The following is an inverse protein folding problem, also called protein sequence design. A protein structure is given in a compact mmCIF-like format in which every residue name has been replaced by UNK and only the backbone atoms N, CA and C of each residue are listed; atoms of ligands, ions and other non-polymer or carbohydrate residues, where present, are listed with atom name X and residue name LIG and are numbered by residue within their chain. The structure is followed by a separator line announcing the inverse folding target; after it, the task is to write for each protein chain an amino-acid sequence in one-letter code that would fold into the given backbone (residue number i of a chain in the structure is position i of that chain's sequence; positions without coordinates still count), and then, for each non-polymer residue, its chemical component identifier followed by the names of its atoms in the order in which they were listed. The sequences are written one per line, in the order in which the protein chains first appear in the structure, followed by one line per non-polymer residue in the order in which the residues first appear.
data_IF_970979871867
#
_entry.id   IF_970979871867
#
_cell.length_a   1.000
_cell.length_b   1.000
_cell.length_c   1.000
_cell.angle_alpha   90.00
_cell.angle_beta   90.00
_cell.angle_gamma   90.00
#
_symmetry.space_group_name_H-M   'P 1'
#
loop_
_entity.id
_entity.type
_entity.pdbx_description
1 polymer ?
#
# COMPACT_ATOMS: atom_id res chain seq x y z
N UNK A 1 -33.79 5.30 -19.04
CA UNK A 1 -32.38 5.17 -19.13
C UNK A 1 -31.93 5.33 -20.83
N UNK A 2 -32.58 4.26 -21.14
CA UNK A 2 -31.83 4.11 -22.73
C UNK A 2 -32.18 5.27 -24.00
N UNK A 3 -33.49 5.86 -23.43
CA UNK A 3 -34.20 6.76 -24.90
C UNK A 3 -33.45 7.60 -24.38
N UNK A 4 -33.67 8.05 -23.15
CA UNK A 4 -32.78 9.87 -22.64
C UNK A 4 -31.20 9.51 -23.05
N UNK A 5 -30.67 8.26 -22.66
CA UNK A 5 -29.07 8.22 -23.12
C UNK A 5 -28.83 8.48 -25.19
N UNK A 6 -29.93 8.01 -25.85
CA UNK A 6 -30.07 7.83 -27.37
C UNK A 6 -30.75 9.20 -27.54
N UNK A 7 -31.17 9.92 -26.88
CA UNK A 7 -31.97 11.39 -27.33
C UNK A 7 -30.24 12.41 -27.17
N UNK A 8 -29.62 12.71 -26.26
CA UNK A 8 -28.49 13.04 -26.11
C UNK A 8 -27.51 12.93 -26.48
N UNK A 9 -27.23 11.40 -26.89
CA UNK A 9 -26.27 10.91 -27.70
C UNK A 9 -26.35 9.61 -29.04
N UNK A 10 -26.87 10.48 -29.85
CA UNK A 10 -27.40 9.42 -30.78
C UNK A 10 -26.27 8.68 -31.66
N UNK A 11 -25.54 8.98 -31.32
CA UNK A 11 -23.91 8.50 -31.94
C UNK A 11 -23.63 7.19 -31.79
N UNK A 12 -24.15 7.00 -30.50
CA UNK A 12 -23.20 6.08 -29.38
C UNK A 12 -24.67 4.60 -29.49
N UNK A 13 -24.61 4.05 -30.40
CA UNK A 13 -25.73 2.36 -30.39
C UNK A 13 -25.37 1.54 -28.99
N UNK A 14 -25.69 1.69 -27.83
CA UNK A 14 -25.31 1.24 -26.27
C UNK A 14 -26.69 0.38 -26.12
N UNK A 15 -26.74 -0.77 -25.48
CA UNK A 15 -27.57 -1.61 -25.12
C UNK A 15 -27.88 -1.35 -23.51
N UNK A 16 -29.05 -1.53 -23.12
CA UNK A 16 -30.12 -1.36 -21.77
C UNK A 16 -28.72 -1.83 -20.92
N UNK A 17 -28.82 -3.31 -21.06
CA UNK A 17 -27.89 -3.92 -19.95
C UNK A 17 -26.21 -3.29 -19.78
N UNK A 18 -25.54 -2.71 -21.09
CA UNK A 18 -24.79 -2.28 -20.67
C UNK A 18 -24.51 -0.63 -20.05
N UNK A 19 -25.50 -0.03 -20.41
CA UNK A 19 -25.80 1.00 -19.59
C UNK A 19 -25.96 0.97 -18.46
N UNK A 20 -26.94 0.08 -17.71
CA UNK A 20 -26.99 -0.39 -16.57
C UNK A 20 -25.73 -1.31 -15.52
N UNK A 21 -25.21 -1.85 -16.32
CA UNK A 21 -23.59 -2.39 -15.81
C UNK A 21 -22.54 -1.20 -15.78
N UNK A 22 -22.45 -0.65 -16.60
CA UNK A 22 -21.93 1.05 -16.12
C UNK A 22 -22.28 1.74 -14.87
N UNK A 23 -23.81 2.07 -14.76
CA UNK A 23 -24.06 2.83 -14.08
C UNK A 23 -23.91 1.90 -12.47
N UNK A 24 -24.13 0.51 -12.11
CA UNK A 24 -23.40 -0.36 -11.14
C UNK A 24 -21.91 -0.67 -10.90
N UNK A 25 -21.09 -0.13 -12.21
CA UNK A 25 -19.37 -0.11 -11.94
C UNK A 25 -19.43 1.04 -11.39
N UNK A 26 -19.85 2.79 -11.67
CA UNK A 26 -19.77 3.90 -11.24
C UNK A 26 -20.35 3.83 -9.66
N UNK A 27 -21.07 3.10 -9.23
CA UNK A 27 -21.77 3.36 -8.10
C UNK A 27 -21.01 2.32 -7.22
N UNK A 28 -20.35 1.48 -7.41
CA UNK A 28 -19.63 0.57 -6.31
C UNK A 28 -17.79 0.79 -6.98
N UNK A 29 -17.60 1.51 -7.57
CA UNK A 29 -16.48 2.19 -8.28
C UNK A 29 -15.17 3.09 -7.36
N UNK A 30 -16.34 3.71 -6.41
CA UNK A 30 -16.03 4.74 -5.24
C UNK A 30 -15.51 6.06 -5.63
N UNK A 31 -15.25 6.30 -7.22
CA UNK A 31 -15.11 7.59 -7.62
C UNK A 31 -15.48 8.50 -7.30
N UNK A 32 -17.26 8.77 -6.84
CA UNK A 32 -17.20 9.71 -6.24
C UNK A 32 -17.91 9.53 -4.51
N UNK A 33 -17.97 10.54 -4.15
CA UNK A 33 -18.58 10.63 -2.86
C UNK A 33 -20.00 10.48 -2.79
N UNK A 34 -20.52 10.20 -1.71
CA UNK A 34 -22.22 10.23 -1.41
C UNK A 34 -22.95 11.28 -1.70
N UNK A 35 -21.82 12.92 -1.42
CA UNK A 35 -22.26 13.94 -1.86
C UNK A 35 -22.45 13.95 -2.89
N UNK A 36 -21.56 14.16 -4.39
CA UNK A 36 -21.20 14.38 -5.12
C UNK A 36 -22.09 13.49 -6.23
N UNK A 37 -22.88 12.27 -5.34
CA UNK A 37 -23.86 11.95 -6.57
C UNK A 37 -24.87 11.61 -6.10
N UNK A 38 -24.88 13.00 -4.99
CA UNK A 38 -26.61 13.56 -4.86
C UNK A 38 -26.42 14.84 -5.98
N UNK A 39 -25.49 15.50 -5.60
CA UNK A 39 -25.02 16.96 -6.86
C UNK A 39 -25.50 16.42 -8.17
N UNK A 40 -25.34 15.38 -8.33
CA UNK A 40 -25.29 14.68 -9.83
C UNK A 40 -26.70 14.35 -9.77
N UNK A 41 -27.85 13.66 -9.05
CA UNK A 41 -28.89 13.50 -8.90
C UNK A 41 -30.06 14.98 -9.19
N UNK A 42 -29.49 15.93 -8.34
CA UNK A 42 -29.67 17.33 -8.40
C UNK A 42 -30.10 17.65 -9.88
N UNK A 43 -28.51 18.15 -10.95
CA UNK A 43 -28.55 18.85 -11.46
C UNK A 43 -29.11 17.61 -12.72
N UNK A 44 -29.25 16.48 -12.86
CA UNK A 44 -29.88 15.50 -13.52
C UNK A 44 -31.58 15.74 -13.82
N UNK A 45 -31.79 16.24 -13.09
CA UNK A 45 -33.62 16.19 -13.13
C UNK A 45 -34.23 18.17 -13.51
N UNK A 46 -34.07 18.37 -14.26
CA UNK A 46 -35.05 19.64 -14.53
C UNK A 46 -35.91 20.34 -14.47
N UNK A 47 -35.28 21.24 -13.41
CA UNK A 47 -36.56 22.51 -12.90
C UNK A 47 -38.30 22.39 -13.97
N UNK A 48 -39.17 21.52 -13.18
CA UNK A 48 -40.35 21.98 -13.95
C UNK A 48 -41.28 22.08 -12.70
N UNK A 49 -41.63 23.52 -12.54
CA UNK A 49 -42.20 24.17 -11.27
C UNK A 49 -43.43 23.36 -11.05
N UNK A 50 -44.37 24.34 -9.86
CA UNK A 50 -44.79 23.84 -8.98
C UNK A 50 -46.44 22.68 -9.12
N UNK A 51 -47.19 21.92 -8.21
CA UNK A 51 -48.45 21.81 -8.46
C UNK A 51 -49.31 20.57 -9.25
N UNK A 52 -50.39 19.37 -9.30
CA UNK A 52 -50.64 19.50 -7.91
C UNK A 52 -51.38 17.99 -7.82
N UNK A 53 -51.56 17.91 -6.70
CA UNK A 53 -52.71 16.73 -6.11
C UNK A 53 -51.83 15.55 -5.80
N UNK A 54 -52.19 14.63 -4.44
CA UNK A 54 -51.77 13.30 -4.41
C UNK A 54 -52.84 12.52 -4.81
N UNK A 55 -51.99 11.07 -4.87
CA UNK A 55 -52.48 9.95 -4.26
C UNK A 55 -51.90 9.13 -4.06
N UNK A 56 -52.53 8.26 -3.21
CA UNK A 56 -51.60 6.72 -2.56
C UNK A 56 -51.75 5.86 -2.99
N UNK A 57 -50.15 5.25 -2.84
CA UNK A 57 -49.19 3.93 -2.83
C UNK A 57 -48.57 3.50 -2.68
N UNK A 58 -48.33 3.35 -0.90
CA UNK A 58 -46.51 3.33 -0.81
C UNK A 58 -46.63 1.27 -1.13
N UNK A 59 -45.49 1.28 -1.57
CA UNK A 59 -44.82 -0.53 -0.78
C UNK A 59 -43.46 -0.57 -0.48
N UNK A 60 -43.12 -0.76 0.55
CA UNK A 60 -41.85 -0.68 1.12
C UNK A 60 -40.48 -1.71 0.48
N UNK A 61 -39.64 -1.10 0.67
CA UNK A 61 -38.28 -1.99 1.65
C UNK A 61 -37.34 -0.65 1.88
N UNK A 62 -37.01 -1.23 2.98
CA UNK A 62 -36.25 -0.57 3.95
C UNK A 62 -34.77 -0.27 4.04
N UNK A 63 -34.53 1.15 4.17
CA UNK A 63 -33.27 1.24 4.99
C UNK A 63 -33.53 2.13 6.49
N UNK A 64 -32.83 1.94 7.51
CA UNK A 64 -32.31 2.42 8.41
C UNK A 64 -31.36 3.96 8.73
N UNK A 65 -31.56 4.63 9.67
CA UNK A 65 -30.64 5.33 10.03
C UNK A 65 -30.72 5.51 11.51
N UNK A 66 -29.74 5.21 12.01
CA UNK A 66 -29.23 6.27 13.50
C UNK A 66 -29.87 7.38 13.79
N UNK A 67 -30.59 7.91 15.15
CA UNK A 67 -30.21 7.70 16.16
C UNK A 67 -31.76 8.77 17.04
N UNK A 68 -31.81 9.01 18.45
CA UNK A 68 -30.71 8.58 19.31
C UNK A 68 -31.63 9.08 20.73
N UNK A 69 -31.09 8.27 22.01
CA UNK A 69 -31.78 8.45 23.50
C UNK A 69 -32.97 8.24 23.92
N UNK A 70 -32.86 8.31 25.33
CA UNK A 70 -33.71 8.14 26.47
C UNK A 70 -34.88 7.57 26.32
N UNK A 71 -34.29 6.21 27.34
CA UNK A 71 -35.07 5.85 28.50
C UNK A 71 -36.35 5.72 28.34
N UNK A 72 -37.14 4.56 29.35
CA UNK A 72 -38.02 4.31 30.44
C UNK A 72 -39.05 2.98 30.12
N UNK A 73 -38.95 2.32 30.81
CA UNK A 73 -39.88 0.93 31.09
C UNK A 73 -40.60 -0.06 30.70
N UNK A 74 -40.05 -0.91 30.84
CA UNK A 74 -40.80 -1.97 31.45
C UNK A 74 -41.91 -2.63 31.23
N UNK A 75 -42.73 -4.06 31.01
CA UNK A 75 -42.13 -5.23 31.63
C UNK A 75 -41.56 -6.69 30.75
N UNK A 76 -40.63 -7.03 30.91
CA UNK A 76 -41.10 -8.71 30.53
C UNK A 76 -40.95 -9.59 32.24
N UNK A 77 -41.89 -10.37 32.10
CA UNK A 77 -42.00 -11.27 33.32
C UNK A 77 -40.53 -11.78 33.78
N UNK A 78 -40.63 -12.15 34.56
CA UNK A 78 -39.78 -13.19 35.85
C UNK A 78 -39.74 -14.68 35.04
N UNK A 79 -39.02 -15.60 34.79
CA UNK A 79 -38.69 -16.75 34.94
C UNK A 79 -37.62 -16.77 35.36
N UNK A 80 -37.28 -17.56 36.36
CA UNK A 80 -36.23 -18.13 37.36
C UNK A 80 -35.21 -19.18 37.04
N UNK A 81 -34.24 -19.55 37.63
CA UNK A 81 -33.34 -20.54 37.22
C UNK A 81 -32.66 -20.43 36.35
N UNK A 82 -30.87 -20.69 36.40
CA UNK A 82 -30.16 -20.98 37.10
C UNK A 82 -29.39 -20.14 37.76
N UNK A 83 -29.23 -19.71 39.20
CA UNK A 83 -28.39 -19.74 40.10
C UNK A 83 -28.08 -21.19 40.49
N UNK A 84 -26.32 -21.62 40.52
CA UNK A 84 -25.61 -22.41 40.98
C UNK A 84 -24.08 -22.75 39.97
N UNK A 85 -23.88 -21.93 39.16
CA UNK A 85 -22.75 -22.28 38.40
C UNK A 85 -21.87 -21.10 38.78
N UNK A 86 -22.00 -19.95 39.32
CA UNK A 86 -21.14 -18.85 39.61
C UNK A 86 -20.12 -19.12 40.46
N UNK A 87 -19.74 -19.84 41.35
CA UNK A 87 -18.92 -20.14 42.37
C UNK A 87 -17.93 -20.80 42.42
N UNK A 88 -17.21 -21.40 40.94
CA UNK A 88 -16.17 -22.08 40.41
C UNK A 88 -14.73 -21.82 39.52
N UNK A 89 -15.07 -20.54 39.38
CA UNK A 89 -14.02 -19.87 38.49
C UNK A 89 -13.30 -18.55 38.97
N UNK A 90 -13.32 -19.01 40.11
CA UNK A 90 -12.50 -17.79 40.99
C UNK A 90 -10.76 -17.99 41.41
N UNK A 91 -10.57 -19.35 42.07
CA UNK A 91 -9.22 -19.78 42.57
C UNK A 91 -8.14 -20.06 41.82
N UNK A 92 -8.73 -20.94 40.64
CA UNK A 92 -7.63 -21.35 40.14
C UNK A 92 -6.11 -20.64 39.07
N UNK A 93 -6.40 -19.84 38.52
CA UNK A 93 -5.63 -18.90 37.75
C UNK A 93 -4.24 -17.76 38.55
N UNK A 94 -5.23 -17.43 39.63
CA UNK A 94 -4.83 -16.27 40.04
C UNK A 94 -3.08 -16.34 40.97
N UNK A 95 -2.22 -17.52 40.71
CA UNK A 95 -1.22 -17.87 41.56
C UNK A 95 -0.14 -17.18 40.45
N UNK A 96 0.05 -17.28 39.52
CA UNK A 96 0.56 -17.15 38.76
C UNK A 96 1.03 -15.48 37.91
N UNK A 97 0.96 -14.61 38.74
CA UNK A 97 1.17 -13.05 38.49
C UNK A 97 2.56 -12.92 38.87
N UNK A 98 3.36 -13.61 39.91
CA UNK A 98 4.69 -13.26 39.77
C UNK A 98 5.72 -13.66 38.39
N UNK A 99 6.37 -13.45 38.03
CA UNK A 99 7.54 -13.61 37.04
C UNK A 99 7.22 -14.01 35.60
N UNK A 100 6.47 -13.25 34.32
CA UNK A 100 6.62 -13.34 33.10
C UNK A 100 7.78 -13.09 32.44
N UNK A 101 8.61 -13.73 32.60
CA UNK A 101 9.88 -13.55 32.39
C UNK A 101 10.42 -13.14 30.71
N UNK A 102 10.75 -12.06 30.45
CA UNK A 102 11.47 -11.40 29.27
C UNK A 102 10.76 -11.75 27.72
N UNK A 103 9.53 -12.50 27.39
CA UNK A 103 9.28 -13.04 26.20
C UNK A 103 8.24 -12.26 25.47
N UNK A 104 8.14 -11.83 25.46
CA UNK A 104 6.93 -10.29 25.28
C UNK A 104 5.62 -11.37 24.16
N UNK A 105 4.60 -11.98 24.71
CA UNK A 105 3.29 -12.20 24.39
C UNK A 105 2.84 -11.17 23.31
N UNK A 106 2.55 -10.48 22.77
CA UNK A 106 1.22 -9.41 22.50
C UNK A 106 0.02 -9.54 23.07
N UNK A 107 -0.48 -9.14 23.90
CA UNK A 107 -1.86 -8.64 24.15
C UNK A 107 -2.65 -8.79 22.84
N UNK A 108 -3.70 -9.05 22.56
CA UNK A 108 -4.76 -9.17 21.67
C UNK A 108 -5.49 -7.82 22.04
N UNK A 109 -6.01 -7.19 21.02
CA UNK A 109 -7.28 -5.81 21.33
C UNK A 109 -8.31 -6.41 21.68
N UNK A 110 -8.62 -6.40 22.79
CA UNK A 110 -10.29 -7.45 23.22
C UNK A 110 -11.16 -6.04 22.71
N UNK A 111 -12.20 -6.66 22.10
CA UNK A 111 -13.67 -5.67 22.11
C UNK A 111 -14.17 -5.93 23.13
N UNK A 112 -15.02 -4.45 23.83
CA UNK A 112 -15.49 -3.94 24.79
C UNK A 112 -17.10 -4.66 24.79
N UNK A 113 -17.33 -5.97 24.59
CA UNK A 113 -18.41 -6.47 25.00
C UNK A 113 -19.11 -6.69 26.74
N UNK A 114 -20.41 -6.81 26.61
CA UNK A 114 -20.67 -7.05 27.77
C UNK A 114 -19.65 -8.17 29.07
N UNK A 115 -19.50 -9.16 28.61
CA UNK A 115 -18.61 -10.31 29.13
C UNK A 115 -17.54 -9.58 29.12
N UNK A 116 -16.75 -9.21 28.15
CA UNK A 116 -15.19 -8.59 28.41
C UNK A 116 -15.12 -7.72 29.40
N UNK A 117 -16.54 -6.92 29.86
CA UNK A 117 -16.37 -5.81 30.71
C UNK A 117 -16.47 -6.15 32.18
N UNK A 118 -17.11 -7.50 32.25
CA UNK A 118 -17.86 -8.35 33.70
C UNK A 118 -16.32 -8.70 34.16
N UNK A 119 -15.28 -9.09 33.24
CA UNK A 119 -13.87 -9.50 33.54
C UNK A 119 -13.06 -8.68 33.78
N UNK A 120 -12.75 -7.85 32.97
CA UNK A 120 -12.16 -6.48 33.55
C UNK A 120 -12.80 -5.94 34.88
N UNK A 121 -14.05 -5.32 35.07
CA UNK A 121 -14.91 -5.02 36.53
C UNK A 121 -13.82 -6.16 37.58
N UNK A 122 -14.28 -7.42 37.80
CA UNK A 122 -13.86 -8.58 38.37
C UNK A 122 -12.21 -8.19 39.02
N UNK A 123 -11.06 -7.60 37.64
CA UNK A 123 -10.17 -8.03 37.67
C UNK A 123 -9.87 -6.57 38.69
N UNK A 124 -10.11 -5.42 38.23
CA UNK A 124 -10.21 -3.75 38.49
C UNK A 124 -9.88 -3.94 40.10
N UNK A 125 -10.42 -4.02 41.18
CA UNK A 125 -10.44 -3.96 42.45
C UNK A 125 -9.10 -4.87 42.91
N UNK A 126 -9.21 -6.26 42.35
CA UNK A 126 -7.72 -7.04 42.59
C UNK A 126 -6.43 -6.36 42.43
N UNK A 127 -6.73 -5.66 41.16
CA UNK A 127 -5.61 -4.38 40.63
C UNK A 127 -4.75 -3.52 41.52
N UNK A 128 -5.91 -3.08 41.87
CA UNK A 128 -5.58 -2.14 42.92
C UNK A 128 -4.48 -2.04 44.33
N UNK A 129 -5.39 -3.40 44.88
CA UNK A 129 -4.46 -4.46 46.04
C UNK A 129 -2.88 -4.43 45.47
N UNK A 130 -2.38 -5.13 44.18
CA UNK A 130 -1.18 -5.40 43.35
C UNK A 130 -0.63 -4.01 43.31
N UNK A 131 -1.20 -2.69 42.76
CA UNK A 131 -0.33 -1.51 42.12
C UNK A 131 -0.03 -1.00 43.57
N UNK A 132 -0.13 -0.94 44.55
CA UNK A 132 -0.13 -0.54 46.54
C UNK A 132 1.06 -1.44 46.93
N UNK A 133 1.20 -2.28 46.43
CA UNK A 133 2.53 -3.08 47.09
C UNK A 133 3.45 -2.78 45.73
N UNK A 134 3.48 -2.25 45.13
CA UNK A 134 4.75 -2.28 44.22
C UNK A 134 5.45 -0.85 43.90
N UNK A 135 6.71 -1.03 43.91
CA UNK A 135 7.69 -0.09 44.43
C UNK A 135 8.70 0.56 43.09
N UNK A 136 8.69 -0.17 42.09
CA UNK A 136 8.86 0.21 40.77
C UNK A 136 8.25 -0.07 39.07
N UNK A 137 8.26 1.49 38.05
CA UNK A 137 7.98 1.47 37.43
C UNK A 137 7.84 -0.04 36.29
N UNK A 138 9.26 -0.57 36.35
CA UNK A 138 8.75 -2.01 35.62
C UNK A 138 7.90 -3.24 36.79
N UNK A 139 7.78 -3.24 37.82
CA UNK A 139 7.03 -4.10 38.58
C UNK A 139 5.52 -4.00 38.41
N UNK A 140 4.89 -2.19 38.41
CA UNK A 140 4.05 -2.17 37.87
C UNK A 140 3.40 -2.21 36.13
N UNK A 141 4.64 -2.06 35.41
CA UNK A 141 4.17 -2.68 34.30
C UNK A 141 4.03 -3.79 33.67
N UNK A 142 5.01 -4.93 34.86
CA UNK A 142 4.84 -5.99 34.62
C UNK A 142 3.46 -6.93 35.38
N UNK A 143 2.81 -6.37 36.55
CA UNK A 143 1.50 -6.06 37.08
C UNK A 143 0.13 -5.78 36.26
N UNK A 144 0.42 -4.91 35.66
CA UNK A 144 -0.29 -4.49 34.68
C UNK A 144 -0.12 -5.70 33.58
N UNK A 145 0.68 -6.11 32.54
CA UNK A 145 0.82 -6.90 31.61
C UNK A 145 0.28 -7.90 32.08
N UNK A 146 0.56 -8.65 33.27
CA UNK A 146 0.10 -9.83 33.79
C UNK A 146 -1.30 -10.09 34.04
N UNK A 147 -1.95 -8.86 34.46
CA UNK A 147 -3.62 -8.14 34.33
C UNK A 147 -4.06 -8.90 33.08
N UNK A 148 -3.48 -8.03 32.20
CA UNK A 148 -4.15 -8.01 30.97
C UNK A 148 -3.69 -9.12 30.28
N UNK A 149 -2.91 -10.24 30.09
CA UNK A 149 -2.82 -11.71 30.25
C UNK A 149 -3.90 -12.49 30.87
N UNK A 150 -4.23 -12.26 32.29
CA UNK A 150 -5.35 -12.73 32.69
C UNK A 150 -6.52 -12.67 32.14
N UNK A 151 -6.79 -11.56 31.54
CA UNK A 151 -8.27 -11.39 31.23
C UNK A 151 -8.30 -11.30 29.36
N UNK A 152 -6.72 -12.14 28.85
CA UNK A 152 -6.81 -12.51 27.45
C UNK A 152 -7.12 -13.66 27.56
N UNK A 153 -6.82 -14.81 29.20
CA UNK A 153 -7.06 -15.92 28.66
C UNK A 153 -8.21 -16.49 29.35
N UNK A 154 -9.19 -15.59 30.60
CA UNK A 154 -10.39 -15.90 30.46
C UNK A 154 -11.67 -15.78 29.67
N UNK A 155 -11.22 -14.93 28.50
CA UNK A 155 -11.63 -14.29 26.83
C UNK A 155 -11.47 -15.57 26.29
N UNK A 156 -10.75 -16.15 26.54
CA UNK A 156 -10.53 -17.14 25.47
C UNK A 156 -9.53 -16.58 24.14
N UNK A 157 -9.17 -15.12 23.90
CA UNK A 157 -8.25 -14.46 23.20
C UNK A 157 -7.11 -15.06 22.97
N UNK A 158 -6.97 -15.68 22.08
CA UNK A 158 -5.35 -16.18 20.99
C UNK A 158 -4.25 -15.08 21.56
N UNK A 159 -3.72 -15.35 22.26
CA UNK A 159 -2.37 -14.84 22.75
C UNK A 159 -1.60 -15.06 21.25
N UNK A 160 -0.84 -14.00 20.67
CA UNK A 160 -0.02 -13.58 19.73
C UNK A 160 1.49 -13.77 20.79
N UNK A 161 1.88 -15.41 20.26
CA UNK A 161 3.55 -15.45 19.94
C UNK A 161 4.16 -14.39 19.48
N UNK A 162 4.88 -13.71 19.57
CA UNK A 162 5.51 -12.70 18.96
C UNK A 162 6.53 -13.53 17.69
N UNK A 163 6.48 -13.36 16.50
CA UNK A 163 6.83 -14.51 15.64
C UNK A 163 5.83 -14.79 14.39
N UNK A 164 4.19 -14.64 14.55
CA UNK A 164 3.31 -14.51 13.74
C UNK A 164 3.10 -13.30 13.45
N UNK A 165 3.66 -12.09 12.94
CA UNK A 165 3.07 -11.53 12.16
C UNK A 165 2.03 -12.23 10.95
N UNK A 166 0.58 -11.93 10.89
CA UNK A 166 0.16 -12.28 9.54
C UNK A 166 0.59 -10.78 8.49
N UNK A 167 2.03 -10.73 8.86
CA UNK A 167 2.46 -9.74 7.40
C UNK A 167 1.52 -9.84 6.21
N UNK A 168 0.89 -9.32 5.54
CA UNK A 168 0.57 -9.84 4.22
C UNK A 168 2.16 -9.58 3.47
N UNK A 169 2.44 -11.09 2.95
CA UNK A 169 3.59 -11.55 2.36
C UNK A 169 3.42 -10.71 1.39
N UNK A 170 4.46 -9.94 1.44
CA UNK A 170 4.47 -8.93 -0.35
C UNK A 170 4.47 -9.74 -1.57
N UNK A 171 3.53 -10.41 -1.77
CA UNK A 171 3.60 -11.46 -2.43
C UNK A 171 3.63 -10.91 -4.06
N UNK A 172 4.66 -11.83 -4.90
CA UNK A 172 5.24 -11.53 -5.95
C UNK A 172 3.91 -10.99 -7.14
N UNK A 173 3.65 -9.99 -7.07
CA UNK A 173 2.60 -9.80 -8.41
C UNK A 173 2.39 -10.48 -9.09
N UNK A 174 1.20 -11.33 -9.55
CA UNK A 174 0.63 -12.11 -10.42
C UNK A 174 1.29 -11.60 -12.23
N UNK A 175 1.28 -10.75 -12.08
CA UNK A 175 2.06 -10.36 -13.72
C UNK A 175 3.53 -10.54 -13.92
N UNK A 176 4.27 -10.21 -12.85
CA UNK A 176 5.18 -10.30 -12.55
C UNK A 176 6.10 -12.20 -12.49
N UNK A 177 5.34 -13.26 -11.42
CA UNK A 177 5.25 -14.57 -11.52
C UNK A 177 5.13 -14.92 -13.38
N UNK A 178 3.69 -14.11 -13.66
CA UNK A 178 3.27 -14.94 -15.59
C UNK A 178 4.55 -14.27 -16.53
N UNK A 179 5.29 -13.21 -16.60
CA UNK A 179 6.30 -12.95 -16.99
C UNK A 179 7.71 -13.84 -16.83
N UNK A 180 8.18 -14.13 -15.67
CA UNK A 180 8.92 -14.72 -15.25
C UNK A 180 9.28 -16.20 -16.15
N UNK A 181 7.81 -16.80 -15.87
CA UNK A 181 7.47 -18.10 -16.46
C UNK A 181 7.20 -18.10 -18.07
N UNK A 182 7.31 -16.95 -18.89
CA UNK A 182 7.30 -17.19 -20.11
C UNK A 182 8.69 -16.68 -20.37
N UNK A 183 9.52 -16.04 -19.68
CA UNK A 183 10.90 -16.09 -19.44
C UNK A 183 11.70 -17.58 -19.73
N UNK A 184 11.22 -18.46 -18.71
CA UNK A 184 11.81 -19.33 -18.12
C UNK A 184 11.24 -20.57 -19.46
N UNK A 185 9.84 -20.47 -19.78
CA UNK A 185 9.81 -21.65 -20.91
C UNK A 185 10.28 -20.94 -22.19
N UNK A 186 10.99 -19.95 -22.41
CA UNK A 186 11.28 -19.40 -23.53
C UNK A 186 12.91 -19.99 -23.62
N UNK A 187 13.74 -19.65 -21.84
CA UNK A 187 15.09 -20.51 -21.76
C UNK A 187 15.08 -21.81 -22.36
N UNK A 188 14.29 -22.31 -21.43
CA UNK A 188 14.33 -24.39 -21.83
C UNK A 188 13.94 -24.55 -23.30
N UNK A 189 12.98 -23.96 -24.04
CA UNK A 189 13.09 -24.02 -25.31
C UNK A 189 14.04 -23.39 -26.61
N UNK A 190 14.74 -22.58 -26.35
CA UNK A 190 16.45 -21.87 -26.86
C UNK A 190 16.87 -23.27 -26.67
N UNK A 191 17.30 -23.68 -25.42
CA UNK A 191 17.98 -24.79 -24.84
C UNK A 191 18.16 -26.27 -25.38
N UNK A 192 17.00 -26.33 -25.96
CA UNK A 192 16.20 -27.78 -26.72
C UNK A 192 16.76 -27.12 -28.23
N UNK A 193 16.36 -26.10 -28.72
CA UNK A 193 16.80 -25.45 -29.82
C UNK A 193 18.37 -25.71 -30.29
N UNK A 194 19.06 -25.15 -29.42
CA UNK A 194 20.55 -25.53 -29.40
C UNK A 194 20.95 -26.73 -29.50
N UNK A 195 20.63 -27.59 -28.36
CA UNK A 195 20.41 -29.10 -28.32
C UNK A 195 20.55 -29.93 -30.21
N UNK A 196 19.50 -29.30 -31.03
CA UNK A 196 18.73 -30.30 -31.81
C UNK A 196 19.67 -29.58 -32.68
N UNK A 197 20.01 -28.39 -32.94
CA UNK A 197 21.35 -27.63 -34.26
C UNK A 197 22.68 -28.28 -33.86
N UNK A 198 23.31 -28.54 -32.64
CA UNK A 198 24.39 -29.50 -32.26
C UNK A 198 24.06 -31.13 -32.33
N UNK A 199 23.42 -31.52 -33.68
CA UNK A 199 22.91 -32.92 -33.71
C UNK A 199 22.03 -34.04 -32.65
N UNK A 200 21.48 -33.18 -31.77
CA UNK A 200 20.84 -33.88 -30.85
C UNK A 200 19.73 -34.76 -31.24
N UNK A 201 19.75 -35.33 -32.33
CA UNK A 201 18.20 -36.11 -32.73
C UNK A 201 17.26 -36.75 -32.00
N UNK A 202 17.66 -36.74 -30.60
CA UNK A 202 16.64 -37.87 -29.61
C UNK A 202 15.10 -37.51 -30.05
N UNK A 203 13.90 -38.22 -30.17
CA UNK A 203 12.75 -37.96 -30.39
C UNK A 203 11.99 -37.21 -29.61
N UNK A 204 12.32 -36.63 -28.33
CA UNK A 204 11.25 -35.60 -27.56
C UNK A 204 12.39 -34.42 -27.71
N UNK A 205 13.27 -34.20 -28.23
CA UNK A 205 14.08 -32.82 -28.57
C UNK A 205 13.41 -32.38 -30.13
N UNK A 206 13.07 -33.32 -30.98
CA UNK A 206 12.46 -33.63 -32.17
C UNK A 206 11.31 -33.13 -32.01
N UNK A 207 10.65 -33.87 -31.26
CA UNK A 207 9.13 -33.63 -30.95
C UNK A 207 9.14 -32.11 -30.66
N UNK A 208 9.88 -31.77 -29.42
CA UNK A 208 9.90 -30.25 -29.15
C UNK A 208 9.87 -29.49 -30.36
N UNK A 209 10.73 -29.29 -30.93
CA UNK A 209 11.15 -28.16 -32.41
C UNK A 209 9.47 -28.59 -33.07
N UNK A 210 9.50 -29.60 -33.68
CA UNK A 210 8.55 -29.50 -34.37
C UNK A 210 6.98 -28.93 -33.82
N UNK A 211 7.18 -28.61 -32.17
CA UNK A 211 6.32 -28.11 -31.78
C UNK A 211 6.70 -26.19 -32.17
N UNK A 212 7.33 -26.38 -31.46
CA UNK A 212 7.65 -24.53 -31.42
C UNK A 212 7.76 -24.22 -32.79
N UNK A 213 7.58 -24.95 -34.13
CA UNK A 213 7.16 -24.65 -35.54
C UNK A 213 5.86 -24.95 -35.67
N UNK A 214 5.34 -25.16 -34.75
CA UNK A 214 3.80 -25.84 -35.08
C UNK A 214 2.50 -24.07 -35.63
N UNK A 215 2.34 -24.39 -36.74
CA UNK A 215 1.31 -23.42 -37.22
C UNK A 215 2.18 -22.40 -38.15
N UNK A 216 3.35 -23.10 -38.30
CA UNK A 216 4.51 -22.36 -39.53
C UNK A 216 5.02 -23.24 -40.59
N UNK A 217 5.05 -23.47 -41.78
CA UNK A 217 5.28 -23.32 -43.05
C UNK A 217 6.33 -24.30 -43.19
N UNK A 218 7.04 -24.66 -41.51
CA UNK A 218 8.65 -25.09 -41.40
C UNK A 218 8.53 -25.97 -41.75
N UNK A 219 8.94 -27.44 -42.19
CA UNK A 219 9.25 -28.60 -42.02
C UNK A 219 10.95 -29.03 -41.93
N UNK A 220 11.26 -29.96 -40.94
CA UNK A 220 12.37 -30.28 -40.30
C UNK A 220 13.60 -31.22 -41.59
N UNK A 221 13.11 -31.30 -42.30
CA UNK A 221 13.68 -31.94 -43.77
C UNK A 221 13.75 -31.22 -44.44
N UNK A 222 13.55 -29.26 -44.69
CA UNK A 222 13.75 -28.14 -45.28
C UNK A 222 15.66 -28.49 -45.35
N UNK A 223 16.20 -27.76 -46.61
CA UNK A 223 17.56 -28.02 -46.31
C UNK A 223 17.67 -26.30 -45.37
N UNK A 224 17.23 -25.26 -45.18
CA UNK A 224 17.15 -24.16 -44.23
C UNK A 224 17.39 -23.96 -43.13
N UNK A 225 16.69 -25.43 -42.63
CA UNK A 225 16.05 -25.42 -41.16
C UNK A 225 16.91 -24.88 -40.19
N UNK A 226 18.44 -25.20 -40.81
CA UNK A 226 19.88 -24.48 -39.51
C UNK A 226 19.49 -22.67 -39.30
N UNK A 227 19.11 -22.43 -40.75
CA UNK A 227 18.40 -20.81 -40.70
C UNK A 227 17.88 -20.11 -40.20
N UNK A 228 16.44 -21.13 -40.10
CA UNK A 228 15.47 -20.89 -39.14
C UNK A 228 15.34 -21.34 -37.94
N UNK A 229 15.96 -22.16 -37.43
CA UNK A 229 16.55 -22.64 -35.94
C UNK A 229 17.50 -21.47 -35.46
N UNK A 230 18.09 -20.69 -36.20
CA UNK A 230 18.94 -19.39 -35.63
C UNK A 230 17.85 -18.27 -35.28
N UNK A 231 17.12 -18.20 -36.86
CA UNK A 231 16.25 -16.79 -36.64
C UNK A 231 15.46 -16.78 -35.65
N UNK A 232 14.84 -18.53 -35.60
CA UNK A 232 13.75 -18.71 -34.15
C UNK A 232 14.86 -18.23 -32.38
N UNK A 233 15.75 -19.26 -32.43
CA UNK A 233 16.46 -18.94 -31.55
C UNK A 233 16.71 -17.27 -31.00
N UNK A 234 16.36 -16.22 -31.77
CA UNK A 234 16.87 -14.57 -31.95
C UNK A 234 15.72 -13.80 -31.41
N UNK A 235 14.45 -14.45 -32.15
CA UNK A 235 13.55 -14.27 -31.77
C UNK A 235 12.72 -14.49 -30.13
N UNK A 236 13.32 -15.24 -29.99
CA UNK A 236 12.89 -15.98 -28.54
C UNK A 236 14.38 -15.15 -27.55
N UNK A 237 15.60 -14.78 -27.79
CA UNK A 237 16.27 -13.77 -27.20
C UNK A 237 15.47 -12.63 -27.01
N UNK A 238 15.34 -11.99 -28.27
CA UNK A 238 14.44 -10.70 -29.01
C UNK A 238 13.20 -10.16 -27.33
N UNK A 239 12.50 -11.63 -27.46
CA UNK A 239 11.27 -11.67 -26.52
C UNK A 239 11.72 -11.97 -24.98
N UNK A 240 12.58 -12.43 -24.67
CA UNK A 240 13.00 -12.23 -23.56
C UNK A 240 13.43 -11.24 -22.86
N UNK A 241 14.59 -10.12 -23.74
CA UNK A 241 14.64 -9.30 -23.69
C UNK A 241 13.59 -7.98 -23.62
N UNK A 242 13.12 -8.59 -24.47
CA UNK A 242 11.95 -7.27 -24.31
C UNK A 242 10.68 -7.17 -22.50
N UNK A 243 10.40 -9.10 -22.47
CA UNK A 243 9.93 -9.60 -20.88
C UNK A 243 10.57 -8.95 -19.86
N UNK A 244 11.87 -8.81 -19.84
CA UNK A 244 12.78 -7.91 -19.10
C UNK A 244 12.76 -6.57 -18.89
N UNK A 245 12.80 -6.30 -19.87
CA UNK A 245 12.48 -4.94 -19.87
C UNK A 245 11.18 -4.11 -19.36
N UNK A 246 9.63 -5.16 -19.73
CA UNK A 246 8.62 -4.82 -19.12
C UNK A 246 8.40 -5.12 -17.56
N UNK A 247 9.17 -6.12 -16.97
CA UNK A 247 9.47 -6.36 -15.80
C UNK A 247 9.98 -4.87 -14.99
N UNK A 248 11.47 -4.63 -15.50
CA UNK A 248 12.08 -3.76 -15.29
C UNK A 248 10.66 -2.19 -14.83
N UNK A 249 10.57 -1.78 -16.22
CA UNK A 249 9.35 -0.89 -16.29
C UNK A 249 8.44 -1.02 -15.22
N UNK A 250 8.01 -2.20 -15.01
CA UNK A 250 6.40 -2.04 -14.25
C UNK A 250 6.91 -2.52 -12.39
N UNK A 251 8.13 -2.64 -12.68
CA UNK A 251 8.77 -2.89 -10.93
C UNK A 251 8.80 -1.23 -10.55
N UNK A 252 9.75 -0.34 -11.43
CA UNK A 252 10.00 0.96 -11.11
C UNK A 252 8.47 2.13 -11.02
N UNK A 253 7.39 1.91 -11.95
CA UNK A 253 6.17 2.26 -11.76
C UNK A 253 5.40 1.80 -10.25
N UNK A 254 5.93 0.82 -10.18
CA UNK A 254 5.35 0.37 -8.86
C UNK A 254 5.96 0.99 -7.86
N UNK A 255 7.22 0.91 -7.47
CA UNK A 255 8.13 1.48 -7.08
C UNK A 255 7.86 3.15 -6.86
N UNK A 256 7.67 3.79 -7.44
CA UNK A 256 7.39 4.90 -8.21
C UNK A 256 5.93 5.34 -7.32
N UNK A 257 4.77 4.64 -7.77
CA UNK A 257 3.58 4.84 -7.14
C UNK A 257 3.56 4.69 -5.67
N UNK A 258 4.69 3.59 -5.11
CA UNK A 258 4.16 3.55 -3.61
C UNK A 258 4.96 4.69 -2.89
N UNK A 259 6.00 4.93 -3.40
CA UNK A 259 6.93 6.21 -3.07
C UNK A 259 5.97 7.24 -2.84
N UNK A 260 5.29 8.10 -3.97
CA UNK A 260 4.46 8.86 -4.22
C UNK A 260 3.27 9.02 -3.31
N UNK A 261 2.65 7.54 -3.54
CA UNK A 261 1.86 7.41 -2.33
C UNK A 261 1.96 7.88 -0.51
N UNK A 262 3.36 7.10 0.01
CA UNK A 262 4.03 7.08 0.57
C UNK A 262 4.02 8.74 1.51
N UNK A 263 4.62 9.54 0.22
CA UNK A 263 4.99 11.13 0.44
C UNK A 263 4.11 11.45 0.54
N UNK A 264 2.80 11.00 -0.02
CA UNK A 264 1.20 12.17 -0.01
C UNK A 264 0.86 12.19 1.14
N UNK A 265 1.18 10.87 2.14
CA UNK A 265 0.43 10.20 3.52
C UNK A 265 1.43 11.44 4.53
N UNK A 266 2.69 10.81 4.35
CA UNK A 266 3.68 11.14 5.29
C UNK A 266 5.35 11.50 4.61
N UNK A 267 5.57 12.63 4.40
CA UNK A 267 6.56 13.06 3.60
C UNK A 267 8.15 12.62 4.23
N UNK A 268 7.99 12.48 5.73
CA UNK A 268 9.20 11.95 6.35
C UNK A 268 9.88 10.22 5.57
N UNK A 269 8.25 9.48 5.40
CA UNK A 269 8.73 8.03 5.68
C UNK A 269 9.43 7.62 3.94
N UNK A 270 9.30 8.44 3.03
CA UNK A 270 10.01 8.20 2.08
C UNK A 270 11.93 8.64 2.42
N UNK A 271 12.21 9.45 3.05
CA UNK A 271 13.14 9.74 3.57
C UNK A 271 13.93 9.19 4.04
N UNK A 272 12.97 8.35 5.46
CA UNK A 272 13.46 7.66 6.36
C UNK A 272 13.92 6.19 5.34
N UNK A 273 13.18 5.79 4.41
CA UNK A 273 13.31 4.46 3.69
C UNK A 273 14.28 4.91 2.95
N UNK A 274 15.30 5.57 2.26
CA UNK A 274 16.60 5.84 1.31
C UNK A 274 17.74 6.33 2.41
N UNK A 275 17.41 6.63 4.25
CA UNK A 275 18.42 6.49 4.94
C UNK A 275 17.85 5.37 5.70
N UNK A 276 18.02 4.09 4.76
CA UNK A 276 17.87 2.73 5.50
C UNK A 276 18.99 3.14 5.70
N UNK A 277 19.02 2.19 7.66
CA UNK A 277 20.52 1.77 8.40
C UNK A 277 21.57 1.25 7.31
N UNK A 278 22.39 1.46 6.19
CA UNK A 278 23.06 1.12 5.35
C UNK A 278 24.36 0.89 6.32
N UNK A 279 24.54 0.26 7.02
CA UNK A 279 25.76 0.57 8.65
C UNK A 279 25.76 1.80 9.07
N UNK A 280 24.92 1.53 10.65
CA UNK A 280 24.86 2.24 11.58
C UNK A 280 26.87 2.10 12.22
N UNK A 281 27.38 3.75 11.53
CA UNK A 281 29.00 3.08 11.86
C UNK A 281 29.62 2.68 13.05
N UNK A 282 29.76 1.04 13.22
CA UNK A 282 30.35 0.11 14.31
C UNK A 282 31.74 0.60 13.98
N UNK A 283 32.28 1.38 13.07
CA UNK A 283 33.44 1.70 12.52
C UNK A 283 33.78 3.16 13.66
N UNK A 284 35.10 3.54 14.14
CA UNK A 284 35.24 4.86 14.54
C UNK A 284 34.79 5.66 13.83
N UNK A 285 34.44 7.05 14.55
CA UNK A 285 34.56 8.37 13.70
C UNK A 285 35.16 8.68 12.66
N UNK A 286 35.34 9.20 11.11
CA UNK A 286 36.23 9.30 10.47
C UNK A 286 37.26 10.67 11.35
N UNK A 287 38.48 10.01 10.81
CA UNK A 287 39.17 11.23 11.44
C UNK A 287 39.23 12.38 11.04
N UNK A 288 39.39 13.85 11.74
CA UNK A 288 38.99 14.76 10.88
C UNK A 288 40.19 15.12 10.01
N UNK A 289 40.84 14.97 9.93
CA UNK A 289 41.90 15.23 8.87
C UNK A 289 41.39 14.60 7.79
N UNK A 290 40.99 13.12 7.44
CA UNK A 290 40.16 12.51 6.47
C UNK A 290 38.82 13.38 6.01
N UNK A 291 38.04 13.79 7.13
CA UNK A 291 36.60 14.59 6.68
C UNK A 291 37.34 15.89 5.78
N UNK A 292 38.34 16.55 6.49
CA UNK A 292 38.32 17.82 5.88
C UNK A 292 39.56 17.75 4.40
N UNK A 293 40.30 16.21 4.29
CA UNK A 293 40.69 16.32 2.80
C UNK A 293 39.61 15.77 2.13
N UNK A 294 38.80 15.19 2.43
CA UNK A 294 37.80 14.54 1.85
C UNK A 294 37.09 16.14 0.92
N UNK A 295 36.77 16.69 1.94
CA UNK A 295 35.55 17.54 1.67
C UNK A 295 36.23 19.13 1.11
N UNK A 296 37.64 19.31 0.88
CA UNK A 296 39.05 20.08 0.56
C UNK A 296 38.83 19.55 -0.79
N UNK A 297 39.12 18.39 -1.24
CA UNK A 297 39.24 17.80 -2.41
C UNK A 297 37.92 17.97 -3.64
N UNK A 298 36.66 17.61 -2.77
CA UNK A 298 35.24 18.37 -3.17
C UNK A 298 35.26 19.70 -3.88
N UNK A 299 35.69 20.93 -2.89
CA UNK A 299 35.21 22.33 -3.21
C UNK A 299 36.40 22.99 -3.21
N UNK A 300 37.52 22.57 -2.48
CA UNK A 300 38.51 23.59 -3.51
C UNK A 300 39.45 23.34 -4.45
N UNK A 301 39.29 21.67 -5.22
CA UNK A 301 40.13 21.63 -6.10
C UNK A 301 38.95 21.99 -7.70
N UNK A 302 39.21 22.65 -8.08
CA UNK A 302 38.81 23.37 -9.30
C UNK A 302 38.95 22.37 -10.53
N UNK A 303 37.42 21.29 -10.59
CA UNK A 303 37.53 20.76 -11.24
C UNK A 303 36.37 20.78 -12.70
N UNK A 304 37.31 21.70 -14.16
CA UNK A 304 36.65 21.52 -15.14
C UNK A 304 35.60 20.68 -15.62
N UNK A 305 34.62 21.08 -15.52
CA UNK A 305 33.37 20.27 -15.93
C UNK A 305 33.56 20.13 -17.72
N UNK A 306 33.55 19.29 -18.00
CA UNK A 306 33.17 19.45 -19.65
C UNK A 306 32.16 19.33 -19.91
N UNK A 307 31.29 20.63 -19.84
CA UNK A 307 29.56 20.75 -20.50
C UNK A 307 29.05 19.52 -21.36
N UNK A 308 28.15 19.46 -21.61
CA UNK A 308 27.51 18.66 -22.72
C UNK A 308 26.92 19.50 -23.93
N UNK A 309 26.59 19.04 -25.02
CA UNK A 309 26.16 20.01 -26.55
C UNK A 309 24.89 20.53 -25.85
N UNK A 310 24.14 19.96 -24.86
CA UNK A 310 22.82 20.47 -23.97
C UNK A 310 23.20 22.06 -24.01
N UNK A 311 24.47 22.47 -23.36
CA UNK A 311 24.50 23.82 -23.02
C UNK A 311 24.68 24.69 -24.09
N UNK A 312 24.84 24.10 -25.21
CA UNK A 312 24.82 25.25 -26.15
C UNK A 312 23.20 25.24 -26.96
N UNK A 313 22.43 24.48 -26.57
CA UNK A 313 21.15 24.03 -26.66
C UNK A 313 20.23 25.01 -26.24
N UNK A 314 20.72 24.96 -24.55
CA UNK A 314 20.13 25.54 -23.68
C UNK A 314 20.36 27.27 -23.99
N UNK A 315 21.66 27.57 -24.09
CA UNK A 315 22.16 28.74 -24.56
C UNK A 315 20.98 29.69 -25.50
N UNK A 316 20.96 28.94 -26.92
CA UNK A 316 20.14 29.55 -28.17
C UNK A 316 19.12 29.54 -27.70
N UNK A 317 18.03 28.43 -26.99
CA UNK A 317 17.09 28.62 -26.49
C UNK A 317 17.04 29.94 -25.65
N UNK A 318 17.55 29.88 -24.72
CA UNK A 318 17.60 31.11 -23.60
C UNK A 318 18.04 32.79 -24.22
N UNK A 319 18.72 32.40 -25.55
CA UNK A 319 19.19 34.06 -26.23
C UNK A 319 18.18 34.80 -26.48
N UNK A 320 16.89 33.97 -26.58
CA UNK A 320 15.57 35.22 -26.59
C UNK A 320 15.14 35.90 -24.77
N UNK A 321 16.08 35.21 -23.80
CA UNK A 321 15.32 35.67 -22.40
C UNK A 321 16.20 36.85 -22.65
N UNK A 322 15.61 37.83 -22.63
CA UNK A 322 15.92 39.14 -21.32
C UNK A 322 17.06 38.95 -20.05
N UNK A 323 18.14 39.28 -19.94
CA UNK A 323 18.62 39.26 -18.73
C UNK A 323 18.10 39.65 -17.83
N UNK A 324 18.38 38.86 -16.24
CA UNK A 324 17.94 39.77 -15.57
C UNK A 324 18.34 40.44 -14.99
N UNK A 325 17.82 41.83 -14.64
CA UNK A 325 18.51 42.82 -14.14
C UNK A 325 19.18 42.27 -12.87
N UNK A 326 20.41 43.28 -12.43
CA UNK A 326 21.72 42.93 -11.15
C UNK A 326 20.48 43.05 -10.11
N UNK A 327 19.83 42.34 -9.28
CA UNK A 327 18.96 42.00 -7.92
C UNK A 327 19.92 42.22 -7.01
N UNK A 328 20.49 43.42 -6.24
CA UNK A 328 21.31 44.13 -5.36
C UNK A 328 20.25 43.52 -4.11
N UNK A 329 20.56 42.41 -3.16
CA UNK A 329 20.33 41.98 -1.99
C UNK A 329 20.79 42.88 -1.12
N UNK A 330 19.69 43.47 -0.14
CA UNK A 330 20.36 43.90 0.80
C UNK A 330 20.22 43.08 1.99
N UNK A 331 20.93 43.71 3.36
CA UNK A 331 21.05 42.98 4.66
C UNK A 331 18.90 43.23 4.88
N UNK A 332 18.52 44.06 4.51
CA UNK A 332 17.05 44.15 5.17
C UNK A 332 16.29 43.44 4.15
N UNK A 333 16.45 42.61 3.25
CA UNK A 333 15.83 42.15 2.35
C UNK A 333 15.65 40.39 2.69
N UNK A 334 17.04 40.76 3.63
CA UNK A 334 17.06 39.56 4.28
C UNK A 334 16.39 39.09 5.58
N UNK A 335 16.51 40.26 6.62
CA UNK A 335 16.03 39.98 7.77
C UNK A 335 14.30 40.22 7.27
N UNK A 336 13.81 40.56 6.32
CA UNK A 336 12.36 40.79 5.73
C UNK A 336 11.73 39.49 5.44
N UNK A 337 12.69 38.95 5.06
CA UNK A 337 12.63 36.95 4.38
C UNK A 337 12.82 36.45 5.45
N UNK A 338 14.05 36.29 6.32
CA UNK A 338 13.68 35.89 7.68
C UNK A 338 12.40 35.67 8.57
N UNK A 339 12.60 37.18 8.75
CA UNK A 339 10.91 37.39 9.40
C UNK A 339 9.47 36.80 9.15
N UNK A 340 9.48 36.69 7.74
CA UNK A 340 8.43 35.87 6.83
C UNK A 340 8.62 34.36 6.55
N UNK A 341 9.68 34.27 7.15
CA UNK A 341 9.87 32.41 6.50
C UNK A 341 9.36 31.77 7.49
N UNK A 342 8.26 30.60 7.45
CA UNK A 342 7.60 30.07 8.63
C UNK A 342 8.91 29.42 9.11
N UNK A 343 8.55 28.74 10.31
CA UNK A 343 9.41 28.59 11.45
C UNK A 343 9.75 27.07 10.73
N UNK A 344 11.30 27.25 11.03
CA UNK A 344 11.84 26.05 10.32
C UNK A 344 11.26 24.08 10.46
N UNK A 345 10.81 24.34 11.36
CA UNK A 345 9.61 22.82 11.90
C UNK A 345 8.26 23.12 10.74
N UNK A 346 8.25 23.87 10.01
CA UNK A 346 6.80 24.02 9.35
C UNK A 346 7.09 23.71 7.75
N UNK A 347 6.12 23.14 7.03
CA UNK A 347 6.20 22.91 5.55
C UNK A 347 6.80 24.96 4.85
N UNK A 348 7.70 24.61 4.08
CA UNK A 348 8.01 25.32 2.85
C UNK A 348 6.43 25.70 2.02
N UNK A 349 6.61 27.15 1.63
CA UNK A 349 5.69 27.56 0.47
C UNK A 349 5.45 26.50 -0.55
N UNK A 350 6.33 25.35 -0.83
CA UNK A 350 5.99 24.49 -1.48
C UNK A 350 5.21 23.26 -1.12
N UNK A 351 4.85 23.47 0.53
CA UNK A 351 4.36 22.33 1.38
C UNK A 351 5.26 21.36 2.03
N UNK A 352 7.21 21.25 1.19
CA UNK A 352 8.00 20.09 1.84
C UNK A 352 8.27 21.12 2.91
N UNK A 353 8.26 20.06 4.06
CA UNK A 353 8.72 19.85 5.24
C UNK A 353 10.42 19.53 5.44
N UNK A 354 11.24 20.80 5.84
CA UNK A 354 12.54 20.65 5.53
C UNK A 354 12.83 20.19 7.14
N UNK A 355 13.46 18.80 7.07
CA UNK A 355 14.15 18.27 8.09
C UNK A 355 15.67 18.07 7.93
#
# INVERSE_FOLDING_TARGET
MRRIFAELEPSLIVTEQNLADRVRYILRSNIFDVAEHELLRREAVPSSDENATAEDTVPQIAEQPTNVDAAVNTPVVVNSNDDDDDEYIGRGDCENVQYASRKSTATTRIALSKRNRVVVRALNPMLVTYLEASRDLCETNSILFGAALAVCRIIGAKLSTAGRATGQSSAIPDWKIRIVERIAKARALIGRLICFRSGNNSPRIVRTVRMAFAGTNVSLSQPDIMQKLTERIDDLKQRIDVWGKRIRRYTERLTRFNQNRLFQSDQKRPYESFERPMVRGTGPAPNQANSVAFWRGLWSEPINHTEGPWTEVVASQCASIMPMEPVAITPDDVAEAVCRAPNWKSPGLDGLHHY
#
